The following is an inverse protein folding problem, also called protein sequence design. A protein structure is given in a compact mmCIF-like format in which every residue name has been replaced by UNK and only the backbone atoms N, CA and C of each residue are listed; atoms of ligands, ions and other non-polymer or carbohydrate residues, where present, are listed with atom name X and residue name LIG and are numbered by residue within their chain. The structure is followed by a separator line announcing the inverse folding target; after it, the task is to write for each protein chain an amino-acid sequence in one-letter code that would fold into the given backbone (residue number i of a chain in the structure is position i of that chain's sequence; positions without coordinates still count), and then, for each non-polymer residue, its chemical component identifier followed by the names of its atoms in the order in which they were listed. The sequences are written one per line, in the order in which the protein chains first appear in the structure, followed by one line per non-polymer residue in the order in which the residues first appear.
data_IF_532966140232
#
_entry.id   IF_532966140232
#
_cell.length_a   1.000
_cell.length_b   1.000
_cell.length_c   1.000
_cell.angle_alpha   90.00
_cell.angle_beta   90.00
_cell.angle_gamma   90.00
#
_symmetry.space_group_name_H-M   'P 1'
#
loop_
_entity.id
_entity.type
_entity.pdbx_description
1 polymer ?
#
# COMPACT_ATOMS: atom_id res chain seq x y z
N UNK A 1 14.76 1.30 14.14
CA UNK A 1 13.20 1.47 13.63
C UNK A 1 13.18 1.04 12.38
N UNK A 2 12.67 -0.02 12.51
CA UNK A 2 12.01 -1.08 11.54
C UNK A 2 11.58 -0.62 10.45
N UNK A 3 12.12 -0.35 9.26
CA UNK A 3 11.18 -0.36 8.00
C UNK A 3 10.59 -1.61 7.60
N UNK A 4 9.74 -1.09 7.10
CA UNK A 4 9.02 -2.55 6.43
C UNK A 4 9.09 -2.85 5.08
N UNK A 5 9.85 -4.22 5.00
CA UNK A 5 10.73 -4.86 4.10
C UNK A 5 9.61 -4.28 2.22
N UNK A 6 10.24 -4.21 1.44
CA UNK A 6 9.64 -4.01 -0.07
C UNK A 6 8.71 -5.75 0.13
N UNK A 7 7.37 -5.86 -0.50
CA UNK A 7 6.76 -6.59 -0.70
C UNK A 7 5.72 -6.95 0.69
N UNK A 8 5.96 -5.71 1.87
CA UNK A 8 5.05 -5.73 2.45
C UNK A 8 3.63 -5.74 2.16
N UNK A 9 3.08 -5.75 2.48
CA UNK A 9 1.18 -5.81 2.65
C UNK A 9 0.78 -5.72 3.27
N UNK A 10 -0.90 -4.39 2.91
CA UNK A 10 -1.61 -4.47 3.65
C UNK A 10 -2.67 -3.95 2.79
N UNK A 11 -4.06 -3.80 3.48
CA UNK A 11 -5.51 -4.10 3.26
C UNK A 11 -5.70 -2.50 3.34
N UNK A 12 -6.80 -2.32 2.48
CA UNK A 12 -7.37 -0.88 2.35
C UNK A 12 -7.75 -0.67 3.55
N UNK A 13 -7.82 0.71 4.09
CA UNK A 13 -8.60 1.27 5.41
C UNK A 13 -7.50 1.14 6.79
N UNK A 14 -6.42 0.17 6.28
CA UNK A 14 -5.09 0.41 7.44
C UNK A 14 -4.12 1.20 7.46
N UNK A 15 -3.94 1.81 8.74
CA UNK A 15 -2.51 2.83 8.49
C UNK A 15 -1.20 1.75 8.12
N UNK A 16 -0.54 2.91 7.01
CA UNK A 16 0.03 1.98 5.57
C UNK A 16 1.35 2.20 6.30
N UNK A 17 2.10 0.94 6.95
CA UNK A 17 3.80 0.90 7.69
C UNK A 17 4.79 1.59 7.21
N UNK A 18 5.12 1.97 6.09
CA UNK A 18 6.01 2.18 5.26
C UNK A 18 5.63 3.59 4.24
N UNK A 19 6.28 4.54 4.19
CA UNK A 19 6.34 5.57 2.71
C UNK A 19 6.61 5.01 1.63
N UNK A 20 5.74 4.44 0.81
CA UNK A 20 6.26 4.23 -0.93
C UNK A 20 5.44 4.12 -1.81
N UNK A 21 5.83 3.76 -2.36
CA UNK A 21 4.96 3.15 -4.25
C UNK A 21 4.07 1.60 -3.55
N UNK A 22 2.83 1.79 -3.48
CA UNK A 22 2.11 0.55 -3.21
C UNK A 22 1.69 0.26 -4.47
N UNK A 23 1.22 -1.17 -4.82
CA UNK A 23 0.97 -1.98 -5.74
C UNK A 23 -0.33 -2.47 -5.67
N UNK A 24 -1.66 -2.46 -6.25
CA UNK A 24 -1.97 -3.22 -5.97
C UNK A 24 -2.04 -4.97 -6.29
N UNK A 25 -2.46 -5.67 -5.07
CA UNK A 25 -2.37 -7.39 -5.64
C UNK A 25 -3.44 -7.60 -6.25
N UNK A 26 -3.39 -8.00 -7.29
CA UNK A 26 -4.59 -8.46 -7.97
C UNK A 26 -5.42 -7.92 -9.38
N UNK A 27 -6.43 -7.89 -9.90
CA UNK A 27 -7.00 -7.30 -10.95
C UNK A 27 -8.24 -6.38 -10.95
N UNK A 28 -7.99 -4.73 -11.12
CA UNK A 28 -6.61 -4.48 -11.82
C UNK A 28 -5.87 -4.41 -11.19
N UNK A 29 -4.42 -4.18 -11.51
CA UNK A 29 -2.76 -4.04 -10.80
C UNK A 29 -3.10 -2.28 -11.04
N UNK A 30 -3.14 -1.50 -9.75
CA UNK A 30 -2.72 -0.02 -9.76
C UNK A 30 -1.75 -0.03 -9.04
N UNK A 31 -1.05 1.28 -9.20
CA UNK A 31 -0.07 1.91 -7.89
C UNK A 31 -0.53 3.04 -7.82
N UNK A 32 0.18 3.35 -6.36
CA UNK A 32 -0.13 4.63 -5.67
C UNK A 32 0.89 5.23 -4.96
N UNK A 33 1.33 6.41 -4.58
CA UNK A 33 2.23 6.75 -3.63
C UNK A 33 1.23 6.42 -2.76
N UNK A 34 1.75 5.80 -0.76
CA UNK A 34 1.32 6.39 0.15
C UNK A 34 2.72 6.19 1.36
N UNK A 35 2.41 7.63 1.95
CA UNK A 35 3.41 7.88 3.00
C UNK A 35 2.61 6.80 4.03
N UNK A 36 4.01 6.94 5.33
CA UNK A 36 3.74 5.89 6.62
C UNK A 36 2.59 6.88 7.39
N UNK A 37 1.98 6.09 7.95
CA UNK A 37 0.49 6.62 8.85
C UNK A 37 -0.75 7.02 8.13
N UNK A 38 -0.57 7.35 6.67
CA UNK A 38 -1.43 7.60 5.91
C UNK A 38 -2.85 6.26 5.67
N UNK A 39 -4.04 6.32 5.65
CA UNK A 39 -5.04 5.25 5.25
C UNK A 39 -4.72 5.05 3.54
N UNK A 40 -4.51 3.60 3.99
CA UNK A 40 -4.83 2.96 2.47
C UNK A 40 -6.06 3.43 1.47
N UNK A 41 -5.97 3.58 0.69
CA UNK A 41 -7.06 4.26 0.11
C UNK A 41 -7.45 3.21 -0.76
N UNK A 42 -9.17 2.81 -1.23
CA UNK A 42 -10.33 2.03 -1.92
C UNK A 42 -10.09 2.32 -2.92
N UNK A 43 -9.68 1.39 -3.92
CA UNK A 43 -9.34 1.48 -5.40
C UNK A 43 -11.17 1.19 -5.63
N UNK A 44 -11.58 1.83 -6.19
CA UNK A 44 -13.30 1.72 -6.88
C UNK A 44 -14.36 1.41 -5.49
N UNK A 45 -14.08 1.91 -5.14
CA UNK A 45 -14.81 1.53 -3.65
C UNK A 45 -14.89 0.29 -3.13
N UNK A 46 -13.86 -0.27 -3.22
CA UNK A 46 -13.58 -1.66 -2.88
C UNK A 46 -12.43 -2.22 -2.13
N UNK A 47 -12.56 -2.71 -1.07
CA UNK A 47 -11.57 -2.97 -0.17
C UNK A 47 -10.64 -3.40 -1.39
N UNK A 48 -8.83 -3.21 -1.47
CA UNK A 48 -7.58 -3.55 -2.25
C UNK A 48 -6.72 -4.55 -1.08
N UNK A 49 -5.76 -5.19 -1.72
CA UNK A 49 -4.61 -5.21 -0.52
C UNK A 49 -3.59 -4.48 -1.69
N UNK A 50 -2.55 -3.80 -0.97
CA UNK A 50 -1.88 -2.94 -1.83
C UNK A 50 -0.43 -3.71 -1.05
N UNK A 51 0.68 -3.69 -1.86
CA UNK A 51 2.19 -4.20 -1.85
C UNK A 51 3.32 -2.99 -1.80
N UNK A 52 3.91 -3.03 -1.28
CA UNK A 52 5.01 -2.27 -1.12
C UNK A 52 5.94 -2.65 -2.27
N UNK A 53 5.84 -1.76 -3.70
CA UNK A 53 6.85 -2.06 -4.66
C UNK A 53 8.07 -1.04 -4.09
N UNK A 54 8.00 -0.24 -4.02
CA UNK A 54 9.43 0.50 -3.69
C UNK A 54 9.13 1.71 -2.77
N UNK A 55 10.64 2.33 -2.13
CA UNK A 55 10.63 2.63 -0.89
C UNK A 55 10.44 4.78 -1.57
N UNK A 56 9.44 5.65 -1.23
CA UNK A 56 9.51 6.72 -0.62
C UNK A 56 10.94 7.77 -0.31
#
# INVERSE_FOLDING_TARGET
MSKAPIGTTASTGQKCPESGVWKVVGTPSTTAPIAKGNVMPPYNGKAVTWKLTQYA
#
